data_IF_942559404979
#
_entry.id   IF_942559404979
#
_cell.length_a   1.000
_cell.length_b   1.000
_cell.length_c   1.000
_cell.angle_alpha   90.00
_cell.angle_beta   90.00
_cell.angle_gamma   90.00
#
_symmetry.space_group_name_H-M   'P 1'
#
loop_
_entity.id
_entity.type
_entity.pdbx_description
1 polymer ?
#
# COMPACT_ATOMS: atom_id res chain seq x y z
N UNK A 1 -1.37 5.68 17.41
CA UNK A 1 -2.39 4.76 17.68
C UNK A 1 -2.19 4.56 16.16
N UNK A 2 -2.19 3.15 15.69
CA UNK A 2 -2.64 2.42 14.37
C UNK A 2 -4.38 2.60 14.18
N UNK A 3 -5.26 3.56 13.41
CA UNK A 3 -6.09 3.43 13.44
C UNK A 3 -6.91 3.63 11.91
N UNK A 4 -7.42 2.14 11.09
CA UNK A 4 -8.35 2.24 10.06
C UNK A 4 -9.64 3.20 10.21
N UNK A 5 -10.72 3.86 9.79
CA UNK A 5 -11.60 4.15 10.67
C UNK A 5 -11.79 5.10 11.45
N UNK A 6 -11.46 6.35 11.57
CA UNK A 6 -11.31 7.80 12.06
C UNK A 6 -11.95 8.45 11.46
N UNK A 7 -12.41 8.20 10.11
CA UNK A 7 -13.23 9.23 9.09
C UNK A 7 -13.94 8.23 8.03
N UNK A 8 -14.98 8.56 7.22
CA UNK A 8 -15.47 7.71 6.45
C UNK A 8 -14.17 7.55 5.45
N UNK A 9 -14.64 6.22 5.50
CA UNK A 9 -13.41 5.22 4.47
C UNK A 9 -13.85 5.39 2.66
N UNK A 10 -13.58 6.32 2.33
CA UNK A 10 -13.48 5.88 0.64
C UNK A 10 -11.89 5.53 0.53
N UNK A 11 -12.08 4.90 -0.96
CA UNK A 11 -10.63 4.20 -1.59
C UNK A 11 -9.57 5.56 -1.16
N UNK A 12 -9.65 6.51 -1.60
CA UNK A 12 -8.41 7.73 -1.51
C UNK A 12 -7.85 7.03 0.15
N UNK A 13 -9.07 7.03 0.75
CA UNK A 13 -8.87 7.40 2.46
C UNK A 13 -8.06 6.12 2.56
N UNK A 14 -8.44 5.08 1.91
CA UNK A 14 -8.40 3.97 2.36
C UNK A 14 -6.71 3.28 1.85
N UNK A 15 -6.56 4.08 0.62
CA UNK A 15 -5.75 3.49 0.29
C UNK A 15 -4.17 4.54 0.37
N UNK A 16 -4.44 5.70 0.63
CA UNK A 16 -3.68 7.20 0.23
C UNK A 16 -3.15 7.83 1.36
N UNK A 17 -4.22 8.22 2.07
CA UNK A 17 -4.45 9.18 3.15
C UNK A 17 -4.28 9.09 4.73
N UNK A 18 -4.81 7.29 4.77
CA UNK A 18 -4.93 6.56 6.24
C UNK A 18 -2.95 6.84 6.89
N UNK A 19 -3.61 6.92 8.02
CA UNK A 19 -2.08 6.73 8.71
C UNK A 19 -1.23 5.47 8.39
N UNK A 20 -1.84 4.47 8.64
CA UNK A 20 -1.23 3.16 8.27
C UNK A 20 -1.01 2.81 7.14
N UNK A 21 -1.78 3.58 5.72
CA UNK A 21 -1.47 3.53 4.24
C UNK A 21 -0.26 4.06 4.59
N UNK A 22 -0.05 5.55 5.12
CA UNK A 22 1.12 6.80 4.41
C UNK A 22 2.76 5.46 4.85
N UNK A 23 2.68 5.49 6.17
CA UNK A 23 3.46 4.42 6.56
C UNK A 23 3.58 3.26 6.01
N UNK A 24 3.19 2.14 5.33
CA UNK A 24 3.33 1.04 4.35
C UNK A 24 3.92 1.57 3.09
N UNK A 25 3.49 2.65 2.48
CA UNK A 25 3.96 3.21 1.77
C UNK A 25 5.02 3.87 1.06
N UNK A 26 5.56 4.32 2.65
CA UNK A 26 7.11 4.94 2.71
C UNK A 26 8.30 3.51 3.35
N UNK A 27 7.62 2.29 3.72
CA UNK A 27 8.06 1.05 3.64
C UNK A 27 8.51 0.43 2.50
N UNK A 28 7.37 0.39 1.55
CA UNK A 28 7.52 -0.07 0.21
C UNK A 28 8.55 0.90 -0.49
N UNK A 29 8.53 2.41 -0.71
CA UNK A 29 9.41 3.14 -1.21
C UNK A 29 10.91 2.55 -0.58
N UNK A 30 11.49 2.24 0.44
CA UNK A 30 12.22 2.27 1.24
C UNK A 30 13.07 0.88 0.49
N UNK A 31 12.15 -0.17 0.79
CA UNK A 31 12.43 -1.64 0.20
C UNK A 31 12.85 -1.75 -1.39
N UNK A 32 11.45 -1.35 -2.11
CA UNK A 32 11.89 -1.10 -3.53
C UNK A 32 13.20 -0.17 -3.85
N UNK A 33 13.45 0.53 -3.38
CA UNK A 33 14.20 1.50 -3.29
C UNK A 33 14.03 2.90 -4.75
N UNK A 34 12.94 3.08 -4.31
CA UNK A 34 11.98 4.10 -5.54
C UNK A 34 11.91 5.36 -4.73
N UNK A 35 11.67 6.75 -5.28
CA UNK A 35 11.21 7.67 -5.23
C UNK A 35 9.94 7.44 -4.33
N UNK A 36 10.09 8.67 -3.45
CA UNK A 36 8.80 8.51 -2.67
C UNK A 36 7.71 8.72 -3.13
N UNK A 37 6.64 7.28 -2.96
CA UNK A 37 5.14 7.34 -3.45
C UNK A 37 4.74 9.26 -3.33
N UNK A 38 4.03 10.04 -4.17
CA UNK A 38 3.18 11.15 -4.29
C UNK A 38 1.60 10.65 -4.65
N UNK A 39 0.46 10.82 -4.12
CA UNK A 39 -0.58 10.14 -4.84
C UNK A 39 -1.04 11.28 -4.25
N UNK A 40 -2.72 11.30 -5.03
CA UNK A 40 -3.62 12.07 -3.72
C UNK A 40 -4.95 11.63 -4.68
N UNK A 41 -4.72 10.62 -5.15
CA UNK A 41 -5.96 9.89 -5.74
C UNK A 41 -5.22 7.85 -6.35
N UNK A 42 -6.70 7.39 -6.00
CA UNK A 42 -6.17 5.67 -6.51
C UNK A 42 -5.42 5.54 -8.13
N UNK A 43 -5.87 6.65 -9.39
CA UNK A 43 -5.26 6.73 -10.49
C UNK A 43 -3.76 7.44 -10.12
N UNK A 44 -3.37 8.18 -9.47
CA UNK A 44 -2.08 8.67 -8.88
C UNK A 44 -1.15 7.55 -8.84
N UNK A 45 -1.51 6.57 -7.61
CA UNK A 45 -1.19 5.39 -7.17
C UNK A 45 -0.40 4.79 -8.39
N UNK A 46 -1.50 3.66 -9.27
CA UNK A 46 -1.19 3.40 -10.21
C UNK A 46 -0.27 3.70 -11.22
N UNK A 47 -0.45 4.90 -11.53
CA UNK A 47 0.46 5.43 -12.50
C UNK A 47 2.21 6.20 -12.64
N UNK A 48 2.26 5.80 -10.89
CA UNK A 48 3.75 6.09 -10.42
C UNK A 48 4.46 5.52 -11.02
N UNK A 49 4.46 4.26 -11.72
CA UNK A 49 5.48 3.64 -12.25
C UNK A 49 5.87 4.04 -13.78
N UNK A 50 4.61 4.58 -14.60
CA UNK A 50 4.52 5.53 -15.95
C UNK A 50 6.06 6.36 -15.42
N UNK A 51 6.00 7.51 -14.54
CA UNK A 51 7.15 8.31 -14.32
C UNK A 51 8.12 8.27 -14.26
N UNK A 52 8.65 6.71 -13.53
CA UNK A 52 10.25 6.22 -13.47
C UNK A 52 10.38 5.78 -14.32
N UNK A 53 11.95 6.51 -14.66
CA UNK A 53 13.20 6.35 -15.42
C UNK A 53 13.97 5.40 -15.53
N UNK A 54 13.06 3.90 -15.78
CA UNK A 54 13.74 2.49 -15.15
C UNK A 54 13.06 1.63 -16.25
N UNK A 55 13.27 0.43 -16.75
CA UNK A 55 13.04 -0.53 -17.20
C UNK A 55 11.66 -0.86 -17.39
N UNK A 56 11.00 -1.58 -18.70
CA UNK A 56 9.46 -1.91 -18.65
C UNK A 56 9.39 -3.07 -17.47
N UNK A 57 10.55 -3.80 -17.67
CA UNK A 57 10.29 -5.04 -16.55
C UNK A 57 10.10 -4.74 -15.31
N UNK A 58 10.86 -3.73 -14.87
CA UNK A 58 11.10 -2.84 -13.40
C UNK A 58 9.75 -2.30 -13.10
N UNK A 59 9.24 -1.66 -14.07
CA UNK A 59 8.11 -1.45 -14.10
C UNK A 59 6.53 -2.28 -14.01
N UNK A 60 6.82 -2.85 -14.73
CA UNK A 60 5.90 -4.44 -14.06
C UNK A 60 5.71 -4.62 -13.13
N UNK A 61 7.27 -5.22 -12.45
CA UNK A 61 7.24 -5.58 -11.01
C UNK A 61 6.82 -4.29 -10.14
N UNK A 62 6.97 -3.15 -10.06
CA UNK A 62 6.13 -2.26 -9.27
C UNK A 62 4.74 -1.97 -9.33
N UNK A 63 4.34 -2.42 -10.56
CA UNK A 63 3.06 -1.95 -10.50
C UNK A 63 2.22 -3.48 -9.80
N UNK A 64 3.07 -4.35 -10.02
CA UNK A 64 2.94 -5.68 -9.37
C UNK A 64 3.01 -5.60 -7.54
N UNK A 65 3.80 -4.87 -7.05
CA UNK A 65 4.18 -4.71 -6.17
C UNK A 65 2.95 -3.36 -5.39
N UNK A 66 2.30 -2.94 -6.14
CA UNK A 66 1.19 -1.43 -5.72
C UNK A 66 -0.01 -2.58 -5.40
N UNK A 67 -0.46 -2.79 -6.60
CA UNK A 67 -1.36 -4.25 -6.54
C UNK A 67 -1.39 -5.08 -5.34
N UNK A 68 -0.22 -5.72 -4.62
CA UNK A 68 -0.38 -6.66 -3.43
C UNK A 68 -0.84 -5.55 -2.26
N UNK A 69 0.04 -4.57 -2.53
CA UNK A 69 0.22 -3.53 -1.18
C UNK A 69 -1.62 -3.40 -1.01
N UNK A 70 -2.30 -2.54 -1.95
CA UNK A 70 -3.75 -2.31 -2.03
C UNK A 70 -4.44 -3.76 -1.42
N UNK A 71 -4.01 -4.61 -2.14
CA UNK A 71 -4.60 -6.25 -1.44
C UNK A 71 -4.42 -6.27 -0.02
N UNK A 72 -3.36 -6.37 0.50
CA UNK A 72 -2.80 -6.48 2.25
C UNK A 72 -4.05 -5.41 2.79
N UNK A 73 -3.44 -4.30 2.76
CA UNK A 73 -4.03 -3.18 3.25
C UNK A 73 -5.64 -3.11 3.24
N UNK A 74 -6.36 -3.44 2.03
CA UNK A 74 -8.28 -3.88 2.01
C UNK A 74 -8.42 -5.14 3.07
N UNK A 75 -7.56 -6.15 2.78
CA UNK A 75 -7.54 -7.14 4.14
C UNK A 75 -7.64 -7.24 5.15
N UNK A 76 -5.71 -6.35 6.06
CA UNK A 76 -6.12 -5.98 7.27
C UNK A 76 -7.39 -4.92 7.12
N UNK A 77 -7.68 -4.02 6.93
CA UNK A 77 -8.86 -3.19 7.03
C UNK A 77 -10.24 -4.50 7.51
N UNK A 78 -10.38 -5.32 6.22
CA UNK A 78 -11.51 -6.36 6.47
C UNK A 78 -11.61 -6.93 7.73
N UNK A 79 -10.03 -7.91 8.05
CA UNK A 79 -9.99 -7.91 9.22
C UNK A 79 -10.26 -7.50 10.76
N UNK A 80 -10.20 -5.72 10.66
CA UNK A 80 -10.63 -4.71 11.54
C UNK A 80 -11.68 -5.24 11.44
N UNK A 81 -12.94 -4.67 10.48
CA UNK A 81 -13.72 -4.92 9.91
C UNK A 81 -14.77 -6.19 10.77
N UNK A 82 -14.30 -7.57 10.40
CA UNK A 82 -15.31 -8.36 10.55
C UNK A 82 -14.72 -9.22 11.90
N UNK A 83 -13.16 -9.17 12.02
CA UNK A 83 -12.79 -10.06 13.03
C UNK A 83 -12.79 -9.42 14.00
N UNK A 84 -12.68 -7.76 14.35
CA UNK A 84 -11.67 -7.40 15.29
C UNK A 84 -10.31 -7.17 15.37
N UNK A 85 -9.86 -7.71 14.65
CA UNK A 85 -8.21 -8.02 15.01
C UNK A 85 -7.50 -6.61 14.22
N UNK A 86 -6.78 -6.30 15.33
CA UNK A 86 -5.68 -4.87 14.35
C UNK A 86 -4.56 -4.97 14.28
N UNK A 87 -4.29 -5.26 12.86
CA UNK A 87 -2.95 -6.20 12.67
C UNK A 87 -1.60 -4.92 12.64
N UNK A 88 -1.01 -5.21 13.62
CA UNK A 88 0.32 -4.03 13.62
C UNK A 88 0.91 -3.85 11.79
N UNK A 89 1.13 -2.82 11.59
CA UNK A 89 1.50 -2.06 10.39
C UNK A 89 3.09 -3.18 9.75
N UNK A 90 3.65 -3.65 11.02
CA UNK A 90 4.96 -4.30 10.68
C UNK A 90 4.47 -6.07 10.25
N UNK A 91 3.66 -6.39 10.41
CA UNK A 91 2.62 -7.63 10.10
C UNK A 91 1.97 -7.21 8.68
N UNK A 92 1.25 -6.11 8.50
CA UNK A 92 1.28 -6.05 6.99
C UNK A 92 2.04 -5.55 6.21
N UNK A 93 2.97 -5.39 6.52
CA UNK A 93 4.34 -5.27 5.50
C UNK A 93 4.73 -6.48 5.06
N UNK A 94 4.88 -7.38 6.37
CA UNK A 94 5.51 -8.35 6.20
C UNK A 94 4.96 -9.50 4.99
N UNK A 95 3.40 -9.61 5.00
CA UNK A 95 2.42 -10.34 4.10
C UNK A 95 2.60 -9.75 2.73
N UNK A 96 2.59 -7.94 2.73
CA UNK A 96 2.79 -7.86 1.45
C UNK A 96 4.46 -8.28 0.67
N UNK A 97 5.70 -8.47 1.76
CA UNK A 97 6.93 -8.82 0.92
C UNK A 97 6.53 -10.29 0.48
N UNK A 98 5.65 -11.09 1.66
CA UNK A 98 5.70 -12.73 1.30
C UNK A 98 4.73 -13.21 0.10
N UNK A 99 3.61 -12.14 0.12
CA UNK A 99 2.80 -12.09 -1.16
C UNK A 99 3.35 -11.83 -2.80
N UNK A 100 4.25 -10.65 -1.93
CA UNK A 100 5.25 -10.19 -3.73
C UNK A 100 6.20 -10.99 -4.01
N UNK A 101 6.57 -11.78 -3.21
CA UNK A 101 7.51 -13.36 -4.24
C UNK A 101 7.12 -14.29 -4.58
N UNK A 102 5.41 -14.75 -4.37
CA UNK A 102 4.78 -15.87 -5.20
C UNK A 102 4.79 -15.68 -6.10
#
# INVERSE_FOLDING_TARGET
MQNFGERDEDADHLFISCYVTAVIWHKVNVWCSIPQIYAFTMNDLFDVHKNLAISNHTKRVIQMIILVACWVIWKARNDLIFSGSRPKIDKIFRELQAMSFL
#
